data_IF_910830751104
#
_entry.id   IF_910830751104
#
_cell.length_a   1.000
_cell.length_b   1.000
_cell.length_c   1.000
_cell.angle_alpha   90.00
_cell.angle_beta   90.00
_cell.angle_gamma   90.00
#
_symmetry.space_group_name_H-M   'P 1'
#
loop_
_entity.id
_entity.type
_entity.pdbx_description
1 polymer ?
#
# COMPACT_ATOMS: atom_id res chain seq x y z
N UNK A 1 -30.81 3.65 5.01
CA UNK A 1 -30.88 4.30 6.09
C UNK A 1 -29.78 5.82 5.15
N UNK A 2 -30.27 6.92 4.42
CA UNK A 2 -29.19 7.60 3.76
C UNK A 2 -28.63 8.29 5.06
N UNK A 3 -27.32 8.38 5.39
CA UNK A 3 -26.43 9.03 5.54
C UNK A 3 -27.20 10.81 5.79
N UNK A 4 -27.50 11.18 7.14
CA UNK A 4 -27.61 12.85 6.91
C UNK A 4 -26.54 13.57 6.23
N UNK A 5 -26.38 13.78 5.38
CA UNK A 5 -25.12 14.36 4.71
C UNK A 5 -24.41 15.92 6.15
N UNK A 6 -24.33 15.45 7.62
CA UNK A 6 -23.77 16.27 8.21
C UNK A 6 -23.14 15.41 8.71
N UNK A 7 -22.99 13.86 8.20
CA UNK A 7 -21.85 13.04 8.74
C UNK A 7 -21.17 12.99 7.83
N UNK A 8 -20.68 13.22 6.75
CA UNK A 8 -19.95 12.90 5.44
C UNK A 8 -18.88 13.64 5.92
N UNK A 9 -17.78 12.42 5.17
CA UNK A 9 -16.48 13.70 5.18
C UNK A 9 -16.29 15.19 4.47
N UNK A 10 -15.81 16.27 5.09
CA UNK A 10 -15.55 16.92 3.88
C UNK A 10 -13.88 17.18 3.84
N UNK A 11 -13.53 17.73 2.50
CA UNK A 11 -12.37 17.82 1.82
C UNK A 11 -11.19 17.61 2.95
N UNK A 12 -11.07 18.33 4.57
CA UNK A 12 -9.90 18.48 4.91
C UNK A 12 -9.34 16.74 5.64
N UNK A 13 -10.82 16.29 5.80
CA UNK A 13 -11.00 15.16 6.78
C UNK A 13 -10.79 13.95 5.73
N UNK A 14 -10.96 14.32 4.52
CA UNK A 14 -10.82 13.04 3.81
C UNK A 14 -9.40 12.85 3.17
N UNK A 15 -8.38 14.47 3.18
CA UNK A 15 -6.76 14.41 3.04
C UNK A 15 -5.94 14.34 4.55
N UNK A 16 -6.57 14.39 5.22
CA UNK A 16 -6.06 13.65 6.25
C UNK A 16 -6.11 12.29 6.71
N UNK A 17 -7.30 11.70 6.43
CA UNK A 17 -7.23 10.23 6.22
C UNK A 17 -6.29 9.59 5.26
N UNK A 18 -6.36 9.93 3.86
CA UNK A 18 -5.26 9.71 2.64
C UNK A 18 -3.64 10.55 3.28
N UNK A 19 -3.88 11.42 3.74
CA UNK A 19 -2.17 11.34 3.95
C UNK A 19 -1.78 10.52 5.24
N UNK A 20 -2.65 10.37 5.93
CA UNK A 20 -2.36 9.30 7.60
C UNK A 20 -2.10 7.89 7.01
N UNK A 21 -3.19 7.66 6.00
CA UNK A 21 -2.77 6.13 5.33
C UNK A 21 -1.51 5.72 4.59
N UNK A 22 -1.37 6.48 4.32
CA UNK A 22 0.21 6.88 3.21
C UNK A 22 1.46 7.00 3.96
N UNK A 23 1.41 8.16 5.18
CA UNK A 23 2.38 8.46 6.01
C UNK A 23 2.77 6.90 7.12
N UNK A 24 1.67 5.74 7.11
CA UNK A 24 2.38 5.31 8.32
C UNK A 24 3.53 4.68 8.68
N UNK A 25 3.98 3.34 8.06
CA UNK A 25 4.65 2.45 8.51
C UNK A 25 5.59 2.88 7.03
N UNK A 26 4.89 3.39 5.99
CA UNK A 26 5.68 3.77 4.47
C UNK A 26 7.23 4.26 4.88
N UNK A 27 7.18 5.33 5.61
CA UNK A 27 8.53 6.29 5.57
C UNK A 27 10.10 5.66 6.71
N UNK A 28 8.92 4.72 7.64
CA UNK A 28 10.22 4.34 8.57
C UNK A 28 11.37 3.50 8.57
N UNK A 29 11.08 2.77 7.35
CA UNK A 29 13.31 2.36 7.17
C UNK A 29 13.50 3.32 5.59
N UNK A 30 12.74 4.06 4.62
CA UNK A 30 13.31 4.69 3.79
C UNK A 30 14.29 5.42 3.93
N UNK A 31 14.78 6.07 4.93
CA UNK A 31 16.26 6.83 5.11
C UNK A 31 17.36 5.55 4.96
N UNK A 32 17.46 4.56 5.66
CA UNK A 32 18.50 3.49 5.96
C UNK A 32 18.51 2.84 4.14
N UNK A 33 16.95 2.33 3.35
CA UNK A 33 17.29 1.68 2.71
C UNK A 33 17.45 2.55 1.17
N UNK A 34 17.27 3.94 0.77
CA UNK A 34 17.97 4.91 -0.04
C UNK A 34 19.27 5.20 0.11
N UNK A 35 20.00 5.39 1.94
CA UNK A 35 21.47 5.73 1.92
C UNK A 35 21.79 4.21 1.53
N UNK A 36 21.22 3.11 1.54
CA UNK A 36 21.85 1.78 0.83
C UNK A 36 22.49 2.02 -0.78
N UNK A 37 22.73 2.77 -1.63
CA UNK A 37 22.88 3.29 -2.75
C UNK A 37 23.19 4.56 -2.50
N UNK A 38 22.73 5.71 -1.71
CA UNK A 38 23.33 6.91 -1.59
C UNK A 38 22.50 8.07 -1.98
N UNK A 39 22.68 9.43 -1.79
CA UNK A 39 22.27 10.42 -1.47
C UNK A 39 21.27 10.77 -3.31
N UNK A 40 21.85 10.12 -4.43
CA UNK A 40 21.44 9.73 -5.48
C UNK A 40 20.02 9.46 -5.79
N UNK A 41 19.25 8.79 -5.07
CA UNK A 41 17.86 8.26 -5.04
C UNK A 41 17.12 8.75 -4.67
N UNK A 42 17.13 10.04 -3.76
CA UNK A 42 16.28 11.07 -3.88
C UNK A 42 16.26 11.67 -5.06
N UNK A 43 16.59 11.35 -5.61
CA UNK A 43 15.90 11.87 -7.48
C UNK A 43 14.88 11.23 -7.84
N UNK A 44 14.78 9.82 -7.45
CA UNK A 44 13.88 9.00 -7.44
C UNK A 44 12.23 9.33 -6.88
N UNK A 45 12.45 10.41 -5.42
CA UNK A 45 10.59 11.25 -5.03
C UNK A 45 10.54 11.95 -6.27
N UNK A 46 11.40 12.43 -7.02
CA UNK A 46 10.94 13.49 -8.04
C UNK A 46 10.18 12.60 -9.19
N UNK A 47 10.70 11.57 -9.43
CA UNK A 47 9.64 10.92 -10.40
C UNK A 47 8.61 10.41 -9.79
N UNK A 48 9.09 9.75 -8.75
CA UNK A 48 7.87 8.98 -8.11
C UNK A 48 6.75 10.17 -7.21
N UNK A 49 7.33 11.44 -7.07
CA UNK A 49 5.82 12.30 -7.07
C UNK A 49 4.96 12.55 -8.21
N UNK A 50 5.77 12.77 -9.36
CA UNK A 50 4.73 13.30 -10.56
C UNK A 50 4.29 11.64 -10.86
N UNK A 51 4.57 10.46 -10.73
CA UNK A 51 3.81 9.63 -11.25
C UNK A 51 2.61 9.03 -9.73
N UNK A 52 3.08 9.32 -8.86
CA UNK A 52 1.83 9.32 -7.88
C UNK A 52 1.02 10.30 -8.15
N UNK A 53 1.15 11.31 -8.28
CA UNK A 53 -0.03 12.36 -8.77
C UNK A 53 -0.86 12.22 -9.65
N UNK A 54 -0.21 11.19 -11.05
CA UNK A 54 -0.89 10.73 -11.95
C UNK A 54 -1.47 9.29 -11.46
N UNK A 55 -0.97 8.83 -10.46
CA UNK A 55 -2.15 7.65 -9.94
C UNK A 55 -3.26 8.68 -9.02
N UNK A 56 -3.29 9.06 -8.49
CA UNK A 56 -4.14 10.28 -7.71
C UNK A 56 -4.96 10.48 -7.96
N UNK A 57 -4.78 11.37 -9.66
CA UNK A 57 -5.62 11.87 -10.47
C UNK A 57 -6.61 10.98 -11.07
N UNK A 58 -6.08 9.53 -11.72
CA UNK A 58 -6.34 8.34 -12.19
C UNK A 58 -7.69 7.74 -11.33
N UNK A 59 -7.28 7.78 -9.86
CA UNK A 59 -8.30 7.09 -8.74
C UNK A 59 -9.23 8.10 -8.59
N UNK A 60 -8.70 9.05 -8.21
CA UNK A 60 -10.38 10.26 -8.22
C UNK A 60 -10.99 9.94 -9.34
N UNK A 61 -11.12 9.69 -10.90
CA UNK A 61 -11.61 10.07 -11.74
C UNK A 61 -12.38 8.93 -11.71
N UNK A 62 -11.80 8.01 -11.63
CA UNK A 62 -12.35 6.67 -11.67
C UNK A 62 -13.25 6.22 -10.53
N UNK A 63 -12.78 7.05 -8.99
CA UNK A 63 -13.87 6.84 -8.14
C UNK A 63 -15.32 8.29 -8.65
N UNK A 64 -15.27 8.89 -9.32
CA UNK A 64 -16.35 10.14 -9.60
C UNK A 64 -17.18 8.72 -10.48
N UNK A 65 -16.78 8.67 -11.23
CA UNK A 65 -17.37 7.56 -12.35
C UNK A 65 -17.88 6.09 -12.45
N UNK A 66 -17.40 5.57 -11.11
CA UNK A 66 -17.39 4.04 -10.92
C UNK A 66 -18.07 3.93 -9.64
N UNK A 67 -19.77 3.77 -10.01
CA UNK A 67 -20.51 3.82 -8.19
C UNK A 67 -20.05 2.24 -8.05
N UNK A 68 -19.69 1.18 -8.33
CA UNK A 68 -19.69 -0.09 -8.38
C UNK A 68 -18.69 -0.08 -6.75
N UNK A 69 -19.10 -0.94 -5.68
CA UNK A 69 -18.12 -1.11 -4.62
C UNK A 69 -16.61 -2.06 -4.71
N UNK A 70 -15.77 -2.01 -3.99
CA UNK A 70 -14.46 -2.85 -4.57
C UNK A 70 -13.44 -1.54 -4.63
N UNK A 71 -13.44 -0.28 -4.64
CA UNK A 71 -12.90 0.34 -5.04
C UNK A 71 -11.46 -0.10 -6.52
N UNK A 72 -10.65 -0.06 -5.90
CA UNK A 72 -9.47 -0.36 -7.49
C UNK A 72 -9.88 -1.79 -7.92
N UNK A 73 -10.54 -2.70 -7.21
CA UNK A 73 -11.27 -3.41 -8.08
C UNK A 73 -12.59 -3.38 -8.92
N UNK A 74 -13.33 -2.42 -8.14
CA UNK A 74 -14.39 -2.26 -9.19
C UNK A 74 -14.10 -1.23 -10.38
N UNK A 75 -12.65 -0.72 -10.23
CA UNK A 75 -12.00 -0.16 -11.00
C UNK A 75 -12.00 -0.54 -12.58
N UNK A 76 -11.35 -1.50 -12.21
CA UNK A 76 -10.87 -2.69 -12.94
C UNK A 76 -11.70 -3.32 -13.94
N UNK A 77 -13.30 -3.43 -12.99
CA UNK A 77 -13.88 -4.57 -13.61
C UNK A 77 -14.86 -3.72 -14.62
N UNK A 78 -14.69 -2.56 -14.68
CA UNK A 78 -14.78 -1.65 -16.03
C UNK A 78 -14.46 -1.08 -17.34
N UNK A 79 -13.21 -2.06 -17.64
CA UNK A 79 -12.86 -2.30 -18.36
C UNK A 79 -12.62 -3.85 -18.72
N UNK A 80 -12.27 -4.33 -17.84
CA UNK A 80 -11.73 -6.12 -18.11
C UNK A 80 -12.73 -7.20 -17.57
N UNK A 81 -13.97 -6.66 -17.01
CA UNK A 81 -14.55 -7.73 -16.66
C UNK A 81 -14.68 -8.79 -15.54
N UNK A 82 -15.20 -9.26 -14.75
CA UNK A 82 -15.92 -10.11 -13.85
C UNK A 82 -13.90 -10.61 -13.13
N UNK A 83 -13.42 -11.10 -14.33
CA UNK A 83 -11.64 -11.57 -13.72
C UNK A 83 -10.53 -10.66 -13.55
N UNK A 84 -10.91 -9.65 -13.76
CA UNK A 84 -9.99 -8.44 -13.37
C UNK A 84 -10.57 -8.04 -12.20
N UNK A 85 -11.76 -7.53 -11.74
CA UNK A 85 -12.13 -7.65 -10.09
C UNK A 85 -11.61 -8.75 -9.44
N UNK A 86 -11.86 -9.74 -9.70
CA UNK A 86 -11.18 -11.02 -8.71
C UNK A 86 -9.22 -10.50 -8.84
N UNK A 87 -8.39 -10.43 -9.95
CA UNK A 87 -7.21 -10.77 -9.91
C UNK A 87 -6.62 -9.66 -9.20
N UNK A 88 -7.63 -8.17 -9.09
CA UNK A 88 -6.80 -6.98 -8.56
C UNK A 88 -7.28 -7.40 -6.76
N UNK A 89 -8.60 -7.60 -6.68
CA UNK A 89 -8.96 -8.43 -5.16
C UNK A 89 -7.64 -9.00 -4.74
N UNK A 90 -7.06 -10.44 -5.60
CA UNK A 90 -6.50 -11.28 -4.98
C UNK A 90 -5.02 -10.83 -5.06
N UNK A 91 -4.45 -10.05 -5.52
CA UNK A 91 -3.00 -9.35 -5.77
C UNK A 91 -3.41 -8.73 -4.95
N UNK A 92 -4.23 -7.78 -4.44
CA UNK A 92 -4.74 -6.66 -3.07
C UNK A 92 -4.05 -7.59 -2.37
N UNK A 93 -5.03 -8.65 -1.85
CA UNK A 93 -5.06 -9.31 -0.70
C UNK A 93 -3.33 -9.50 -0.76
N UNK A 94 -2.57 -10.46 -1.52
CA UNK A 94 -1.28 -11.18 -0.92
C UNK A 94 -0.83 -9.79 -1.11
N UNK A 95 -0.82 -8.58 -1.56
CA UNK A 95 -0.03 -7.45 -1.47
C UNK A 95 0.41 -7.05 0.26
N UNK A 96 -1.02 -7.05 0.52
CA UNK A 96 -1.49 -6.55 2.14
C UNK A 96 -0.50 -7.94 2.96
N UNK A 97 -0.44 -8.90 2.36
CA UNK A 97 0.03 -9.83 3.43
C UNK A 97 1.10 -9.69 3.82
N UNK A 98 2.44 -9.61 2.60
CA UNK A 98 3.30 -9.18 2.20
C UNK A 98 3.76 -7.98 2.91
N UNK A 99 3.08 -7.01 2.81
CA UNK A 99 3.41 -5.74 3.70
C UNK A 99 3.28 -6.04 4.92
N UNK A 100 2.42 -6.58 5.37
CA UNK A 100 1.97 -6.85 7.11
C UNK A 100 3.31 -7.24 7.65
N UNK A 101 4.15 -8.16 6.91
CA UNK A 101 4.86 -8.61 7.12
C UNK A 101 6.10 -7.91 7.68
N UNK A 102 6.57 -6.98 6.26
CA UNK A 102 6.97 -5.91 6.05
C UNK A 102 7.25 -4.83 7.12
N UNK A 103 6.49 -4.81 7.38
CA UNK A 103 5.78 -3.85 8.78
C UNK A 103 5.95 -4.20 10.34
N UNK A 104 5.53 -5.85 10.29
CA UNK A 104 6.09 -6.15 11.53
C UNK A 104 7.87 -6.17 11.71
N UNK A 105 8.60 -6.52 10.38
CA UNK A 105 9.91 -6.45 10.44
C UNK A 105 10.96 -5.12 10.76
N UNK A 106 9.85 -4.08 10.47
CA UNK A 106 10.15 -2.17 10.58
C UNK A 106 9.94 -2.48 12.19
N UNK A 107 9.07 -2.90 12.68
CA UNK A 107 8.32 -2.95 14.11
C UNK A 107 10.00 -3.39 14.92
N UNK A 108 9.86 -4.76 14.78
CA UNK A 108 11.44 -5.45 15.31
C UNK A 108 12.71 -4.88 15.23
N UNK A 109 12.89 -4.04 13.66
CA UNK A 109 13.64 -3.16 13.82
C UNK A 109 14.28 -1.71 15.25
N UNK A 110 13.16 -1.43 14.97
CA UNK A 110 13.21 -0.43 15.92
C UNK A 110 13.15 -0.85 17.79
N UNK A 111 12.83 -2.03 18.00
CA UNK A 111 12.70 -3.07 19.10
C UNK A 111 14.09 -3.19 19.94
N UNK A 112 14.91 -3.32 18.63
CA UNK A 112 16.25 -3.74 19.16
C UNK A 112 16.58 -3.43 20.17
N UNK A 113 16.66 -1.60 20.15
CA UNK A 113 17.54 -0.91 21.53
C UNK A 113 16.75 -1.25 22.34
N UNK A 114 15.81 -1.85 22.74
CA UNK A 114 15.14 -2.39 24.17
C UNK A 114 15.53 -3.34 24.20
N UNK A 115 15.45 -4.57 23.58
CA UNK A 115 15.80 -5.79 23.24
C UNK A 115 16.62 -6.28 22.45
N UNK A 116 17.37 -6.28 23.27
CA UNK A 116 19.10 -6.81 22.60
C UNK A 116 19.02 -8.18 21.97
N UNK A 117 18.38 -8.61 22.37
CA UNK A 117 18.38 -10.38 21.77
C UNK A 117 17.65 -10.59 20.75
N UNK A 118 16.89 -9.55 20.51
CA UNK A 118 16.38 -9.46 19.01
C UNK A 118 17.58 -9.54 17.68
N UNK A 119 18.35 -9.12 18.24
CA UNK A 119 19.41 -8.32 17.47
C UNK A 119 20.68 -9.61 17.36
N UNK A 120 20.92 -11.15 18.58
CA UNK A 120 21.89 -11.85 18.65
C UNK A 120 21.71 -12.74 17.06
N UNK A 121 20.10 -13.33 16.72
CA UNK A 121 20.42 -14.13 15.69
C UNK A 121 19.01 -13.55 14.74
N UNK A 122 19.42 -14.32 13.35
CA UNK A 122 17.91 -14.22 12.55
C UNK A 122 16.98 -14.82 13.43
N UNK A 123 16.92 -16.15 14.02
CA UNK A 123 15.84 -16.61 14.22
C UNK A 123 15.19 -15.45 15.87
N UNK A 124 16.37 -14.81 16.58
CA UNK A 124 15.43 -13.80 17.38
C UNK A 124 14.80 -13.00 16.94
N UNK A 125 15.09 -12.42 15.92
CA UNK A 125 14.51 -11.47 15.07
C UNK A 125 13.26 -12.07 14.76
N UNK A 126 13.27 -13.11 13.78
CA UNK A 126 11.92 -13.74 13.25
C UNK A 126 10.84 -13.91 14.42
N UNK A 127 11.34 -14.75 15.74
CA UNK A 127 10.26 -14.68 17.13
C UNK A 127 9.25 -13.13 17.25
N UNK A 128 10.26 -11.98 17.49
CA UNK A 128 9.76 -10.97 17.50
C UNK A 128 8.85 -10.49 16.41
N UNK A 129 9.34 -10.61 15.05
CA UNK A 129 7.91 -10.53 13.80
C UNK A 129 6.77 -11.24 14.70
N UNK A 130 6.66 -12.72 14.41
CA UNK A 130 6.23 -13.53 14.95
C UNK A 130 5.01 -12.79 16.29
N UNK A 131 5.63 -12.38 17.14
CA UNK A 131 5.09 -12.12 18.26
C UNK A 131 4.24 -10.71 17.63
N UNK A 132 4.91 -9.66 17.03
CA UNK A 132 4.15 -8.62 16.42
C UNK A 132 3.03 -8.31 15.97
N UNK A 133 3.06 -10.01 14.40
CA UNK A 133 2.33 -10.16 13.87
C UNK A 133 0.74 -10.89 14.64
N UNK A 134 0.82 -11.88 15.36
CA UNK A 134 0.10 -12.48 16.38
C UNK A 134 -0.58 -11.21 17.44
N UNK A 135 0.09 -10.69 18.27
CA UNK A 135 -0.69 -9.49 18.81
C UNK A 135 -1.76 -8.91 17.80
N UNK A 136 -0.91 -8.18 16.88
CA UNK A 136 -1.92 -7.34 15.74
C UNK A 136 -2.90 -7.89 15.34
N UNK A 137 -2.76 -9.57 14.94
CA UNK A 137 -4.15 -10.34 14.65
C UNK A 137 -5.19 -9.96 15.57
N UNK A 138 -4.44 -10.82 16.78
CA UNK A 138 -5.73 -10.97 18.06
C UNK A 138 -6.56 -9.74 18.26
N UNK A 139 -5.71 -8.34 18.52
CA UNK A 139 -6.02 -7.18 18.66
C UNK A 139 -7.15 -6.94 17.64
N UNK A 140 -6.91 -7.21 16.50
CA UNK A 140 -8.03 -6.99 15.18
C UNK A 140 -9.60 -7.83 15.35
N UNK A 141 -9.98 -8.94 16.39
CA UNK A 141 -10.88 -9.57 16.03
C UNK A 141 -11.60 -8.93 17.18
N UNK A 142 -11.62 -7.64 17.64
CA UNK A 142 -12.48 -6.67 18.16
C UNK A 142 -13.39 -5.87 17.23
N UNK A 143 -12.70 -6.13 15.70
CA UNK A 143 -13.88 -5.37 14.75
C UNK A 143 -13.70 -3.65 14.41
N UNK A 144 -13.42 -3.05 13.53
CA UNK A 144 -13.39 -2.35 13.32
C UNK A 144 -13.11 -0.76 13.74
N UNK A 145 -14.06 -0.64 14.89
CA UNK A 145 -14.44 0.20 16.02
C UNK A 145 -12.78 0.42 16.29
N UNK A 146 -12.70 -0.90 17.09
CA UNK A 146 -11.29 -0.45 18.01
C UNK A 146 -10.47 -0.71 17.33
N UNK A 147 -10.22 -1.11 15.95
CA UNK A 147 -8.67 -0.88 15.26
C UNK A 147 -8.85 -0.18 14.52
N UNK A 148 -9.52 0.98 14.33
CA UNK A 148 -9.66 2.04 13.62
C UNK A 148 -9.06 3.21 14.70
N UNK A 149 -9.80 3.16 15.64
CA UNK A 149 -9.29 3.86 16.99
C UNK A 149 -7.54 4.25 17.25
N UNK A 150 -7.41 2.72 17.07
CA UNK A 150 -6.30 2.69 17.46
C UNK A 150 -5.55 3.21 16.47
N UNK A 151 -5.12 2.74 15.63
CA UNK A 151 -4.56 2.73 14.13
C UNK A 151 -4.47 4.33 14.05
N UNK A 152 -6.17 5.03 14.34
CA UNK A 152 -5.69 6.50 14.25
C UNK A 152 -4.80 7.30 14.91
N UNK A 153 -4.83 7.07 16.40
CA UNK A 153 -4.01 7.42 17.24
C UNK A 153 -2.58 7.14 17.40
N UNK A 154 -2.02 5.99 17.01
CA UNK A 154 -0.58 5.14 17.21
C UNK A 154 0.03 5.94 15.60
N UNK A 155 -0.45 6.22 14.75
CA UNK A 155 0.13 6.85 13.51
C UNK A 155 0.68 8.11 13.97
N UNK A 156 0.42 9.01 14.72
CA UNK A 156 1.00 10.11 14.98
C UNK A 156 2.67 10.05 15.34
N UNK A 157 2.57 8.67 16.23
CA UNK A 157 4.05 8.15 17.07
C UNK A 157 4.94 8.70 15.75
N UNK A 158 4.83 8.28 14.27
CA UNK A 158 5.54 8.32 13.24
C UNK A 158 5.26 10.01 12.63
N UNK A 159 4.45 10.22 12.83
CA UNK A 159 3.77 11.69 11.76
C UNK A 159 4.61 12.49 12.64
N UNK A 160 4.58 13.05 13.23
CA UNK A 160 4.78 14.06 14.53
C UNK A 160 6.77 14.09 14.60
N UNK A 161 7.37 13.40 14.66
CA UNK A 161 9.05 12.80 14.40
C UNK A 161 9.23 13.52 13.23
N UNK A 162 8.45 12.99 11.96
CA UNK A 162 9.12 12.62 10.71
C UNK A 162 8.99 14.33 10.21
N UNK A 163 7.33 14.85 10.21
CA UNK A 163 7.31 16.53 10.05
C UNK A 163 8.44 17.04 11.52
N UNK A 164 8.59 17.31 11.79
CA UNK A 164 9.21 18.40 13.22
C UNK A 164 10.94 17.75 12.65
N UNK A 165 11.30 16.73 12.34
CA UNK A 165 12.71 16.32 11.29
C UNK A 165 12.66 17.33 10.20
N UNK A 166 11.67 17.13 9.70
CA UNK A 166 11.40 17.87 8.30
C UNK A 166 11.57 19.49 8.56
N UNK A 167 11.13 20.14 9.49
CA UNK A 167 11.18 21.70 9.63
C UNK A 167 12.88 21.82 10.75
N UNK A 168 12.85 21.14 11.96
CA UNK A 168 13.95 21.33 12.41
C UNK A 168 15.21 21.20 12.23
N UNK A 169 15.36 19.54 11.44
CA UNK A 169 16.28 18.87 11.52
C UNK A 169 17.76 19.48 10.89
N UNK A 170 16.91 21.07 9.83
CA UNK A 170 18.33 21.29 9.06
C UNK A 170 18.83 22.46 10.07
N UNK A 171 18.40 23.03 11.53
CA UNK A 171 19.78 23.25 12.13
C UNK A 171 20.93 22.19 12.33
N UNK A 172 20.48 21.18 12.40
CA UNK A 172 21.72 19.98 12.44
C UNK A 172 22.69 19.22 10.77
N UNK A 173 21.99 20.08 9.89
CA UNK A 173 22.29 19.79 8.68
C UNK A 173 23.98 20.17 8.33
N UNK A 174 24.60 18.80 7.54
CA UNK A 174 25.99 19.24 7.34
C UNK A 174 25.89 19.28 5.77
N UNK A 175 25.99 20.27 4.93
CA UNK A 175 26.55 20.05 3.84
C UNK A 175 27.64 19.04 2.93
N UNK A 176 28.57 19.19 3.78
CA UNK A 176 29.60 18.41 3.69
C UNK A 176 29.61 16.93 4.10
N UNK A 177 28.66 16.52 4.63
CA UNK A 177 28.19 15.14 5.22
C UNK A 177 27.28 14.61 4.15
N UNK A 178 26.49 15.70 3.53
CA UNK A 178 25.33 15.43 2.42
C UNK A 178 25.97 15.20 0.97
N UNK A 179 26.97 15.83 0.30
CA UNK A 179 27.96 15.66 -0.50
C UNK A 179 28.82 14.75 -0.20
N UNK A 180 29.67 14.15 0.33
CA UNK A 180 30.40 12.73 0.83
C UNK A 180 29.05 11.71 0.36
N UNK A 181 28.14 11.55 1.27
CA UNK A 181 27.00 10.31 0.71
C UNK A 181 26.17 10.77 -0.05
N UNK A 182 26.40 11.52 -1.42
CA UNK A 182 25.39 11.43 -2.51
C UNK A 182 25.54 10.73 -3.43
N UNK A 183 26.67 9.99 -3.91
CA UNK A 183 26.88 8.69 -4.76
C UNK A 183 28.36 7.76 -4.43
N UNK A 184 28.21 7.28 -3.01
CA UNK A 184 29.21 6.81 -2.64
C UNK A 184 29.66 5.39 -3.29
N UNK A 185 28.99 4.94 -4.15
CA UNK A 185 29.12 4.02 -4.83
C UNK A 185 29.41 4.09 -6.76
N UNK A 186 29.47 5.58 -6.96
CA UNK A 186 29.99 6.01 -8.55
C UNK A 186 28.44 5.20 -9.52
N UNK A 187 27.34 5.26 -9.02
CA UNK A 187 26.18 4.37 -9.91
C UNK A 187 25.62 6.01 -10.58
N UNK A 188 25.29 5.16 -11.92
CA UNK A 188 25.04 6.46 -12.92
C UNK A 188 24.01 6.55 -12.37
N UNK A 189 23.36 7.91 -13.26
CA UNK A 189 22.29 8.85 -12.41
C UNK A 189 20.87 7.83 -12.63
N UNK A 190 20.59 7.19 -13.86
CA UNK A 190 19.56 6.44 -13.73
C UNK A 190 19.56 5.25 -13.40
N UNK A 191 20.65 4.63 -12.68
CA UNK A 191 20.37 3.50 -11.76
C UNK A 191 20.07 4.00 -10.56
N UNK A 192 20.96 4.94 -10.10
CA UNK A 192 20.67 5.43 -8.58
C UNK A 192 18.94 6.12 -8.73
N UNK A 193 18.19 6.20 -9.91
CA UNK A 193 16.62 6.90 -9.63
C UNK A 193 16.31 5.46 -9.47
N UNK A 194 16.83 4.73 -10.49
CA UNK A 194 15.36 3.21 -10.65
C UNK A 194 15.62 2.52 -9.16
N UNK A 195 16.79 2.84 -8.47
CA UNK A 195 17.01 1.74 -7.30
C UNK A 195 16.41 2.15 -6.45
N UNK A 196 15.50 3.69 -6.11
CA UNK A 196 14.83 4.38 -4.91
C UNK A 196 13.37 4.53 -5.43
N UNK A 197 12.91 4.23 -6.85
CA UNK A 197 11.51 3.57 -7.06
C UNK A 197 10.52 3.47 -6.34
N UNK A 198 10.90 1.42 -5.83
CA UNK A 198 10.12 0.71 -5.52
C UNK A 198 9.96 1.26 -4.14
N UNK A 199 10.70 2.00 -3.48
CA UNK A 199 11.15 2.16 -2.36
C UNK A 199 9.88 3.34 -2.08
N UNK A 200 10.75 3.92 -2.92
CA UNK A 200 9.67 5.79 -2.97
C UNK A 200 7.90 5.10 -3.06
N UNK A 201 8.07 4.42 -4.42
CA UNK A 201 6.34 3.98 -4.57
C UNK A 201 5.34 3.43 -3.43
N UNK A 202 6.47 2.67 -2.71
CA UNK A 202 5.78 2.05 -1.61
C UNK A 202 5.46 3.03 -0.31
N UNK A 203 6.34 3.96 -0.25
CA UNK A 203 5.99 5.33 0.77
C UNK A 203 4.29 5.65 -0.15
N UNK A 204 3.82 5.65 -1.04
CA UNK A 204 3.19 6.33 -1.29
C UNK A 204 1.34 5.53 -1.32
N UNK A 205 1.56 3.87 -1.09
CA UNK A 205 0.55 3.36 -1.34
C UNK A 205 -0.08 3.42 -0.05
N UNK A 206 -1.42 3.45 -0.14
CA UNK A 206 -2.58 4.05 0.27
C UNK A 206 -3.07 5.31 -0.23
N UNK A 207 -2.54 5.60 -1.21
CA UNK A 207 -3.59 6.79 -2.21
C UNK A 207 -4.61 6.25 -3.07
N UNK A 208 -5.04 5.02 -2.97
CA UNK A 208 -6.41 4.22 -3.25
C UNK A 208 -7.12 4.34 -2.45
N UNK A 209 -7.11 4.71 -1.11
CA UNK A 209 -7.97 4.39 0.44
C UNK A 209 -8.93 5.60 0.08
N UNK A 210 -8.62 7.27 -0.87
CA UNK A 210 -9.69 8.03 -0.90
C UNK A 210 -10.46 7.54 -2.05
N UNK A 211 -10.34 6.62 -3.19
CA UNK A 211 -11.52 6.03 -3.90
C UNK A 211 -12.17 5.26 -3.27
N UNK A 212 -11.90 4.41 -2.30
CA UNK A 212 -12.61 3.05 -1.41
C UNK A 212 -13.41 3.65 -0.60
N UNK A 213 -13.23 5.33 0.02
CA UNK A 213 -14.08 5.95 0.67
C UNK A 213 -15.09 7.18 0.24
N UNK A 214 -15.13 7.21 -1.07
CA UNK A 214 -15.96 8.15 -2.05
C UNK A 214 -17.13 8.57 -1.52
N UNK A 215 -17.84 6.51 -1.08
CA UNK A 215 -19.31 6.89 -0.72
C UNK A 215 -19.79 7.40 1.06
N UNK A 216 -18.60 8.39 1.32
CA UNK A 216 -18.65 8.20 2.64
C UNK A 216 -18.54 9.89 3.10
N UNK A 217 -18.42 10.74 1.37
CA UNK A 217 -17.45 11.70 1.44
C UNK A 217 -18.46 12.59 0.82
N UNK A 218 -18.30 13.90 1.61
CA UNK A 218 -19.87 15.30 0.75
C UNK A 218 -19.10 16.30 -0.60
N UNK A 219 -20.05 15.47 -1.37
CA UNK A 219 -19.56 16.14 -2.71
C UNK A 219 -18.81 15.15 -3.48
N UNK A 220 -18.71 14.04 -3.02
CA UNK A 220 -17.34 13.06 -3.80
C UNK A 220 -16.50 13.41 -5.44
N UNK A 221 -17.69 14.17 -5.47
CA UNK A 221 -17.00 14.28 -7.46
C UNK A 221 -15.98 15.64 -7.10
N UNK A 222 -16.04 16.49 -6.06
CA UNK A 222 -14.94 17.61 -6.32
C UNK A 222 -14.08 17.17 -5.25
N UNK A 223 -14.54 16.99 -3.87
CA UNK A 223 -13.94 16.71 -3.15
C UNK A 223 -12.98 15.27 -2.94
N UNK A 224 -12.92 14.20 -3.89
CA UNK A 224 -12.10 12.96 -3.62
C UNK A 224 -11.01 13.78 -4.43
N UNK A 225 -10.98 14.26 -5.79
CA UNK A 225 -9.95 14.37 -6.55
C UNK A 225 -8.85 15.42 -5.68
N UNK A 226 -9.90 16.89 -5.09
CA UNK A 226 -8.74 17.49 -4.46
C UNK A 226 -8.10 16.96 -2.97
N UNK A 227 -8.98 15.75 -2.41
CA UNK A 227 -8.52 15.49 -1.12
C UNK A 227 -7.11 14.68 -1.24
N UNK A 228 -7.12 13.38 -2.14
CA UNK A 228 -6.11 13.21 -3.01
C UNK A 228 -4.88 13.63 -3.13
N UNK A 229 -5.19 14.50 -4.10
CA UNK A 229 -3.76 15.00 -4.86
C UNK A 229 -3.43 16.02 -3.36
N UNK A 230 -3.62 16.79 -2.52
CA UNK A 230 -3.15 17.46 -1.58
C UNK A 230 -2.37 16.50 -0.18
N UNK A 231 -3.09 15.32 -0.42
CA UNK A 231 -3.07 14.90 0.49
C UNK A 231 -1.35 14.04 -0.14
N UNK A 232 -1.31 13.75 -1.75
CA UNK A 232 -0.26 13.47 -1.62
C UNK A 232 0.90 14.22 -2.11
N UNK A 233 1.16 15.55 -2.14
CA UNK A 233 1.66 16.68 -2.71
C UNK A 233 2.22 16.74 -1.07
N UNK A 234 1.60 16.77 -0.12
CA UNK A 234 2.03 17.10 1.14
C UNK A 234 2.93 16.30 1.71
N UNK A 235 2.52 14.78 1.73
CA UNK A 235 3.10 13.45 1.67
C UNK A 235 4.80 13.56 1.12
N UNK A 236 4.67 13.69 -0.16
CA UNK A 236 5.87 14.35 -1.09
C UNK A 236 6.77 15.16 -0.24
N UNK A 237 6.16 16.23 0.01
CA UNK A 237 6.88 17.30 0.89
C UNK A 237 8.00 17.16 1.71
N UNK A 238 6.94 16.46 2.93
CA UNK A 238 7.40 15.90 4.50
C UNK A 238 8.66 14.63 4.07
N UNK A 239 7.95 13.99 2.94
CA UNK A 239 9.09 12.37 2.75
C UNK A 239 10.13 13.05 2.10
N UNK A 240 10.47 13.81 1.08
CA UNK A 240 11.40 14.54 0.66
C UNK A 240 12.79 15.28 1.31
N UNK A 241 11.57 15.95 2.23
CA UNK A 241 12.45 16.80 3.34
C UNK A 241 12.91 16.21 4.33
N UNK A 242 12.09 15.00 5.04
CA UNK A 242 12.80 14.25 5.73
C UNK A 242 13.89 13.26 5.35
N UNK A 243 13.57 12.61 4.43
CA UNK A 243 14.80 11.93 3.59
C UNK A 243 16.33 12.85 3.44
N UNK A 244 16.00 14.07 3.15
CA UNK A 244 17.11 14.83 3.01
C UNK A 244 17.75 15.51 4.25
N UNK A 245 17.14 15.83 5.26
CA UNK A 245 17.57 15.79 6.56
C UNK A 245 18.41 15.07 6.82
N UNK A 246 18.10 13.84 7.00
CA UNK A 246 18.46 12.77 7.72
C UNK A 246 19.87 12.60 7.27
N UNK A 247 20.27 12.55 6.03
CA UNK A 247 21.10 12.20 4.86
C UNK A 247 22.37 13.18 5.49
N UNK A 248 21.79 14.37 5.77
CA UNK A 248 22.93 15.26 5.97
C UNK A 248 23.36 16.11 7.52
N UNK A 249 22.64 14.64 8.20
CA UNK A 249 22.71 14.54 9.83
C UNK A 249 23.47 13.53 9.93
N UNK A 250 23.35 11.86 9.95
CA UNK A 250 23.74 10.70 9.42
C UNK A 250 24.64 10.64 8.32
N UNK A 251 25.87 10.27 9.05
CA UNK A 251 26.75 10.11 7.95
C UNK A 251 26.16 8.47 7.11
N UNK A 252 26.22 8.18 5.64
CA UNK A 252 25.86 7.53 4.83
C UNK A 252 25.45 6.26 5.03
N UNK A 253 27.06 5.78 5.62
CA UNK A 253 27.48 4.28 5.84
C UNK A 253 26.88 3.76 7.51
N UNK A 254 26.52 4.62 8.15
CA UNK A 254 26.11 4.70 9.21
C UNK A 254 24.38 3.97 9.08
N UNK A 255 23.76 5.40 8.39
CA UNK A 255 22.24 5.21 7.75
C UNK A 255 21.74 4.27 7.55
N UNK A 256 22.56 3.41 6.42
CA UNK A 256 22.45 2.14 5.21
C UNK A 256 22.50 0.94 6.62
N UNK A 257 22.89 1.00 7.48
CA UNK A 257 22.82 0.16 8.48
C UNK A 257 22.01 0.19 9.48
N UNK A 258 21.41 0.80 9.55
CA UNK A 258 20.46 1.71 10.94
C UNK A 258 19.09 0.74 10.39
N UNK A 259 18.97 -0.21 11.63
CA UNK A 259 17.40 -0.77 11.64
C UNK A 259 16.47 0.25 12.30
N UNK A 260 16.78 1.22 12.67
CA UNK A 260 16.06 2.32 13.45
C UNK A 260 16.47 3.54 13.19
N UNK A 261 16.22 3.94 11.54
CA UNK A 261 16.98 5.78 11.28
C UNK A 261 16.37 6.96 12.09
N UNK A 262 14.91 6.87 12.48
CA UNK A 262 14.64 7.87 13.05
C UNK A 262 15.01 7.63 14.47
N UNK A 263 15.53 7.13 15.33
CA UNK A 263 15.88 6.54 16.38
C UNK A 263 17.29 7.36 16.12
N UNK A 264 18.28 6.86 15.26
CA UNK A 264 19.63 7.58 15.16
C UNK A 264 19.66 8.57 14.90
N UNK A 265 19.05 9.36 14.07
CA UNK A 265 18.70 10.47 13.52
C UNK A 265 18.88 11.40 15.03
N UNK A 266 17.55 10.96 15.74
CA UNK A 266 17.13 12.07 17.03
C UNK A 266 18.30 11.79 17.90
N UNK A 267 18.64 10.74 18.15
CA UNK A 267 20.03 10.44 19.12
C UNK A 267 21.05 11.36 19.20
N UNK A 268 21.35 11.67 16.97
CA UNK A 268 22.86 12.21 17.21
C UNK A 268 22.19 14.02 16.95
N UNK A 269 20.77 14.35 16.76
CA UNK A 269 20.24 15.99 16.91
C UNK A 269 20.11 16.19 18.71
N UNK A 270 19.76 15.24 19.45
CA UNK A 270 19.63 15.53 20.70
C UNK A 270 20.41 15.16 21.41
N UNK A 271 19.53 13.27 22.05
CA UNK A 271 20.69 13.18 23.00
C UNK A 271 19.84 11.47 22.92
N UNK A 272 20.63 10.31 23.03
CA UNK A 272 20.39 9.22 23.14
C UNK A 272 19.05 8.44 23.91
N UNK A 273 19.04 9.11 24.81
CA UNK A 273 17.01 8.69 25.58
C UNK A 273 16.08 9.31 24.41
N UNK A 274 16.20 10.74 23.72
CA UNK A 274 15.37 11.34 22.71
C UNK A 274 15.47 10.04 21.74
N UNK A 275 16.72 9.75 21.22
CA UNK A 275 16.20 8.46 20.33
C UNK A 275 15.45 7.28 20.71
N UNK A 276 15.64 6.86 22.13
CA UNK A 276 14.42 5.81 22.34
C UNK A 276 13.59 5.92 22.39
N UNK A 277 12.84 7.62 22.85
CA UNK A 277 11.36 7.94 22.51
C UNK A 277 11.08 7.77 21.46
N UNK A 278 11.88 8.45 20.33
CA UNK A 278 11.66 8.51 18.72
C UNK A 278 11.31 6.84 18.58
N UNK A 279 11.99 5.40 19.04
CA UNK A 279 12.06 4.58 18.56
C UNK A 279 10.84 3.71 18.73
N UNK A 280 10.73 4.50 20.25
CA UNK A 280 9.24 3.82 20.96
C UNK A 280 7.80 3.85 20.37
N UNK A 281 7.91 5.09 19.70
CA UNK A 281 7.17 6.36 18.85
C UNK A 281 6.68 5.47 17.52
N UNK A 282 8.03 4.95 17.15
CA UNK A 282 7.58 4.03 15.78
C UNK A 282 7.50 2.87 16.40
N UNK A 283 7.56 2.11 17.02
CA UNK A 283 6.97 1.07 17.40
C UNK A 283 5.48 1.16 17.17
N UNK A 284 5.13 2.06 18.33
CA UNK A 284 3.34 1.98 18.60
C UNK A 284 3.08 2.47 16.97
N UNK A 285 3.71 3.10 15.86
CA UNK A 285 3.09 3.03 15.16
C UNK A 285 2.92 2.22 13.85
N UNK A 286 4.46 1.68 13.58
CA UNK A 286 4.09 0.37 13.25
C UNK A 286 2.96 -0.70 13.56
N UNK A 287 2.75 -0.80 14.82
CA UNK A 287 1.67 -1.69 15.30
C UNK A 287 0.17 -0.99 14.98
N UNK A 288 -0.07 0.14 14.66
CA UNK A 288 -0.68 1.01 14.70
C UNK A 288 -1.29 1.06 12.85
N UNK A 289 -0.21 0.85 12.14
CA UNK A 289 -0.14 0.57 10.54
C UNK A 289 -0.33 -0.73 10.65
N UNK A 290 0.30 -1.91 11.23
CA UNK A 290 0.07 -3.58 11.15
C UNK A 290 -1.52 -3.20 11.49
N UNK A 291 -2.53 -3.07 12.35
CA UNK A 291 -3.75 -3.41 12.36
C UNK A 291 -3.81 -2.69 11.55
N UNK A 292 -4.27 -1.53 11.01
CA UNK A 292 -5.23 -1.32 9.71
C UNK A 292 -5.12 -1.57 8.37
N UNK A 293 -3.75 -2.21 8.67
CA UNK A 293 -3.41 -2.87 7.05
C UNK A 293 -3.91 -4.54 7.20
N UNK A 294 -4.16 -5.52 8.11
CA UNK A 294 -4.60 -6.50 8.42
C UNK A 294 -6.31 -6.07 8.29
N UNK A 295 -6.71 -5.47 8.87
CA UNK A 295 -7.82 -4.97 8.80
C UNK A 295 -8.11 -4.71 7.55
N UNK A 296 -7.79 -3.82 6.99
CA UNK A 296 -8.30 -3.62 5.22
C UNK A 296 -8.33 -4.79 4.47
N UNK A 297 -7.04 -5.83 4.84
CA UNK A 297 -7.01 -7.19 4.21
C UNK A 297 -8.22 -7.83 4.59
N UNK A 298 -9.09 -7.95 5.58
CA UNK A 298 -10.11 -8.76 6.16
C UNK A 298 -11.27 -8.37 5.47
N UNK A 299 -10.97 -6.86 5.33
CA UNK A 299 -12.10 -5.83 4.59
C UNK A 299 -12.33 -6.20 3.01
N UNK A 300 -11.36 -6.51 2.21
CA UNK A 300 -11.15 -6.85 1.00
C UNK A 300 -11.45 -8.13 0.65
N UNK A 301 -11.06 -9.31 1.40
CA UNK A 301 -11.33 -10.59 0.84
C UNK A 301 -12.77 -10.78 1.88
N UNK A 302 -13.54 -10.36 2.62
CA UNK A 302 -15.28 -10.51 2.94
C UNK A 302 -15.56 -10.23 1.54
N UNK A 303 -15.64 -8.71 1.16
CA UNK A 303 -16.27 -7.84 0.01
C UNK A 303 -16.10 -8.80 -1.18
N UNK A 304 -15.14 -9.48 -1.12
CA UNK A 304 -14.72 -10.47 -2.46
C UNK A 304 -15.54 -11.37 -2.46
N UNK A 305 -15.77 -11.80 -1.01
CA UNK A 305 -16.61 -13.25 -0.42
C UNK A 305 -17.59 -12.87 -0.88
N UNK A 306 -18.67 -11.79 -0.58
CA UNK A 306 -20.20 -11.60 -0.74
C UNK A 306 -20.77 -11.88 -2.32
N UNK A 307 -19.58 -11.32 -3.03
CA UNK A 307 -19.27 -11.07 -4.53
C UNK A 307 -18.95 -12.79 -5.19
N UNK A 308 -18.91 -13.68 -4.30
CA UNK A 308 -18.94 -15.08 -4.32
C UNK A 308 -17.02 -15.33 -5.42
N UNK A 309 -16.61 -14.07 -4.83
CA UNK A 309 -15.10 -14.57 -6.02
C UNK A 309 -14.28 -15.17 -4.85
N UNK A 310 -14.29 -14.86 -3.86
CA UNK A 310 -13.27 -16.01 -2.90
C UNK A 310 -14.10 -16.85 -1.95
N UNK A 311 -13.40 -17.79 -1.68
CA UNK A 311 -14.08 -19.11 -0.59
C UNK A 311 -15.01 -18.59 0.58
N UNK A 312 -16.35 -18.58 0.41
CA UNK A 312 -17.54 -18.38 1.94
C UNK A 312 -16.76 -18.27 3.33
N UNK A 313 -14.95 -19.02 3.39
CA UNK A 313 -15.19 -19.11 5.05
C UNK A 313 -14.53 -17.39 5.00
N UNK A 314 -14.21 -16.52 3.85
CA UNK A 314 -13.59 -15.35 4.28
C UNK A 314 -15.28 -14.40 4.27
N UNK A 315 -16.77 -15.10 4.35
CA UNK A 315 -17.79 -14.09 4.35
C UNK A 315 -18.11 -14.17 5.74
N UNK A 316 -18.10 -14.49 6.63
CA UNK A 316 -18.09 -15.09 8.22
C UNK A 316 -17.88 -14.19 8.89
N UNK A 317 -18.88 -12.97 9.72
CA UNK A 317 -18.35 -12.09 10.82
C UNK A 317 -18.60 -12.53 12.07
N UNK A 318 -18.14 -12.12 12.99
CA UNK A 318 -18.29 -12.30 14.30
C UNK A 318 -18.67 -11.12 14.69
N UNK A 319 -19.56 -11.48 16.45
CA UNK A 319 -19.99 -10.66 16.68
C UNK A 319 -19.93 -8.70 16.75
N UNK A 320 -18.76 -8.55 16.58
CA UNK A 320 -17.47 -7.58 16.47
C UNK A 320 -17.62 -6.86 15.20
N UNK A 321 -18.18 -7.86 14.25
CA UNK A 321 -18.03 -7.13 12.95
C UNK A 321 -16.96 -8.01 11.66
N UNK A 322 -15.74 -8.84 12.89
CA UNK A 322 -14.66 -9.29 12.64
C UNK A 322 -14.89 -10.67 11.67
N UNK A 323 -13.97 -10.74 10.36
CA UNK A 323 -14.20 -12.05 9.71
C UNK A 323 -13.18 -12.92 10.27
N UNK A 324 -13.45 -13.63 11.41
CA UNK A 324 -12.06 -13.95 12.30
C UNK A 324 -11.40 -15.19 11.33
N UNK A 325 -12.03 -16.09 10.43
CA UNK A 325 -11.51 -17.10 9.83
C UNK A 325 -10.60 -16.74 8.83
N UNK A 326 -11.13 -15.89 8.16
CA UNK A 326 -10.39 -15.38 6.79
C UNK A 326 -8.88 -14.46 7.80
N UNK A 327 -8.89 -13.85 8.74
CA UNK A 327 -7.68 -13.26 9.22
C UNK A 327 -7.14 -14.34 9.89
N UNK A 328 -7.71 -15.85 10.35
CA UNK A 328 -6.64 -16.57 10.62
C UNK A 328 -5.51 -17.30 9.57
N UNK A 329 -6.22 -17.58 8.38
CA UNK A 329 -5.80 -17.85 6.95
C UNK A 329 -4.83 -16.78 6.89
N UNK A 330 -5.09 -15.48 6.80
CA UNK A 330 -3.81 -14.43 6.19
C UNK A 330 -3.04 -14.20 7.55
N UNK A 331 -3.11 -14.79 8.81
CA UNK A 331 -2.15 -14.87 9.47
C UNK A 331 -0.90 -16.24 9.89
N UNK A 332 -1.82 -17.34 8.80
CA UNK A 332 -1.05 -18.45 8.46
C UNK A 332 0.07 -17.73 7.25
N UNK A 333 -0.49 -17.20 6.33
CA UNK A 333 0.22 -16.84 5.34
C UNK A 333 1.50 -15.92 5.51
N UNK A 334 0.83 -14.82 6.42
CA UNK A 334 1.90 -13.92 7.77
C UNK A 334 3.08 -14.63 7.77
N UNK A 335 2.80 -15.75 8.46
CA UNK A 335 3.96 -16.55 9.55
C UNK A 335 4.90 -17.60 8.34
N UNK A 336 4.26 -17.77 7.39
CA UNK A 336 4.88 -18.90 6.38
C UNK A 336 5.54 -17.65 5.79
N UNK A 337 5.72 -16.91 5.64
CA UNK A 337 5.72 -15.68 4.62
C UNK A 337 7.35 -14.80 5.44
N UNK A 338 6.79 -14.57 6.66
CA UNK A 338 7.55 -14.72 7.37
C UNK A 338 9.02 -15.69 7.80
N UNK A 339 8.48 -16.97 8.14
CA UNK A 339 9.72 -17.85 7.94
C UNK A 339 10.91 -18.13 6.57
N UNK A 340 10.06 -17.87 5.22
CA UNK A 340 10.55 -17.99 4.09
C UNK A 340 11.57 -16.45 4.05
N UNK A 341 11.46 -15.77 4.73
CA UNK A 341 12.08 -14.15 4.81
C UNK A 341 12.91 -14.40 5.79
N UNK A 342 13.47 -14.98 6.54
CA UNK A 342 13.99 -15.10 8.00
C UNK A 342 15.42 -14.75 7.31
N UNK A 343 16.05 -13.28 7.92
CA UNK A 343 17.72 -13.23 7.26
C UNK A 343 17.76 -12.36 8.59
N UNK A 344 19.60 -12.67 8.45
CA UNK A 344 20.21 -11.72 9.69
C UNK A 344 20.38 -10.07 9.43
N UNK A 345 19.76 -9.81 8.45
CA UNK A 345 19.76 -8.44 8.47
C UNK A 345 18.23 -7.28 8.08
N UNK A 346 17.58 -7.33 8.96
CA UNK A 346 16.29 -6.61 8.98
C UNK A 346 15.93 -5.84 7.91
N UNK A 347 16.84 -4.58 7.08
CA UNK A 347 16.63 -4.26 6.41
C UNK A 347 16.42 -4.67 4.87
N UNK A 348 17.74 -5.75 4.83
CA UNK A 348 17.32 -6.63 4.05
C UNK A 348 16.24 -7.28 3.84
N UNK A 349 15.78 -7.63 4.96
CA UNK A 349 14.67 -9.03 4.85
C UNK A 349 13.61 -7.40 4.83
N UNK A 350 13.48 -6.42 4.91
CA UNK A 350 12.48 -5.03 4.31
C UNK A 350 12.33 -5.32 3.10
N UNK A 351 13.43 -5.04 2.56
CA UNK A 351 13.65 -5.05 1.19
C UNK A 351 13.12 -5.97 0.06
N UNK A 352 13.46 -6.82 0.14
CA UNK A 352 12.60 -8.31 -0.44
C UNK A 352 11.53 -8.22 -0.09
N UNK A 353 10.80 -8.01 1.19
CA UNK A 353 9.61 -8.01 1.10
C UNK A 353 8.59 -6.77 0.42
N UNK A 354 9.44 -5.66 0.54
CA UNK A 354 8.76 -4.36 0.12
C UNK A 354 8.84 -4.59 -1.41
N UNK A 355 10.30 -4.84 -1.94
CA UNK A 355 9.99 -5.05 -3.82
C UNK A 355 9.21 -6.26 -4.01
N UNK A 356 8.65 -7.02 -3.37
CA UNK A 356 7.67 -8.02 -3.93
C UNK A 356 6.25 -6.99 -3.91
N UNK A 357 6.07 -6.94 -2.64
CA UNK A 357 4.74 -5.90 -2.12
C UNK A 357 4.27 -4.66 -3.18
N UNK A 358 5.37 -4.21 -3.37
CA UNK A 358 5.12 -2.94 -4.47
C UNK A 358 4.88 -3.54 -5.85
N UNK A 359 5.46 -5.03 -6.72
CA UNK A 359 5.52 -5.34 -7.35
C UNK A 359 3.89 -5.95 -7.53
N UNK A 360 3.64 -6.32 -6.58
CA UNK A 360 2.54 -7.38 -6.40
C UNK A 360 0.90 -6.47 -6.80
N UNK A 361 1.19 -5.16 -5.96
CA UNK A 361 0.70 -3.90 -5.89
C UNK A 361 0.20 -3.00 -7.41
N UNK A 362 1.34 -3.08 -7.88
CA UNK A 362 1.23 -2.67 -9.74
C UNK A 362 0.49 -3.53 -10.30
N UNK A 363 -0.31 -5.05 -10.15
CA UNK A 363 -0.89 -5.08 -11.05
C UNK A 363 -2.06 -4.60 -10.54
N UNK A 364 -3.18 -4.51 -9.29
CA UNK A 364 -4.36 -3.96 -9.39
C UNK A 364 -4.05 -2.38 -9.94
N UNK A 365 -2.85 -1.34 -10.02
CA UNK A 365 -2.69 -0.31 -10.00
C UNK A 365 -2.88 -0.35 -11.84
N UNK A 366 -2.31 -1.12 -12.73
CA UNK A 366 -2.22 -1.03 -13.96
C UNK A 366 -4.03 -1.56 -14.51
N UNK A 367 -4.31 -2.36 -13.72
CA UNK A 367 -5.80 -2.74 -14.28
C UNK A 367 -6.85 -1.73 -13.47
N UNK A 368 -6.68 -0.36 -12.96
CA UNK A 368 -7.48 -0.28 -12.49
C UNK A 368 -7.52 1.21 -13.22
N UNK A 369 -6.47 2.15 -13.35
CA UNK A 369 -5.91 2.82 -14.32
C UNK A 369 -6.72 2.71 -16.00
N UNK A 370 -6.05 1.62 -16.45
CA UNK A 370 -6.60 1.11 -17.49
C UNK A 370 -8.21 1.18 -17.69
N UNK A 371 -9.04 1.09 -16.64
CA UNK A 371 -10.53 1.24 -16.42
C UNK A 371 -10.59 3.27 -16.78
N UNK A 372 -9.97 4.30 -16.50
CA UNK A 372 -9.78 5.04 -16.48
C UNK A 372 -10.86 5.20 -18.28
N UNK A 373 -9.97 4.66 -18.95
CA UNK A 373 -10.13 5.02 -20.24
C UNK A 373 -11.40 4.46 -20.99
N UNK A 374 -11.92 3.60 -20.37
CA UNK A 374 -13.52 3.06 -20.86
C UNK A 374 -14.64 3.61 -19.83
N UNK A 375 -14.30 4.22 -18.82
CA UNK A 375 -15.57 5.09 -17.74
C UNK A 375 -15.29 6.70 -18.77
N UNK A 376 -14.25 6.92 -18.82
CA UNK A 376 -14.18 8.26 -19.85
C UNK A 376 -15.32 8.16 -20.75
N UNK A 377 -14.78 7.28 -21.81
CA UNK A 377 -16.10 7.05 -22.90
C UNK A 377 -17.44 6.83 -22.70
N UNK A 378 -17.81 5.68 -21.34
CA UNK A 378 -18.81 5.58 -21.06
C UNK A 378 -20.06 6.87 -20.58
N UNK A 379 -18.98 7.70 -20.10
CA UNK A 379 -19.89 8.90 -19.52
C UNK A 379 -19.95 9.97 -19.92
N UNK A 380 -19.75 10.00 -21.47
CA UNK A 380 -19.40 10.84 -22.50
C UNK A 380 -18.91 12.36 -22.04
N UNK A 381 -17.84 12.22 -21.69
CA UNK A 381 -17.59 13.43 -20.78
C UNK A 381 -16.58 14.23 -22.18
N UNK A 382 -16.29 15.57 -22.10
CA UNK A 382 -15.82 16.55 -22.88
C UNK A 382 -14.63 16.23 -23.53
N UNK A 383 -14.72 16.49 -25.09
CA UNK A 383 -13.35 15.86 -25.62
C UNK A 383 -11.80 16.38 -24.73
N UNK A 384 -12.32 17.68 -24.11
CA UNK A 384 -10.83 18.15 -23.23
C UNK A 384 -10.51 17.22 -22.45
N UNK A 385 -11.66 16.92 -21.17
CA UNK A 385 -11.80 15.98 -20.21
C UNK A 385 -10.89 14.27 -20.80
N UNK A 386 -11.68 14.29 -21.79
CA UNK A 386 -11.06 13.21 -22.42
C UNK A 386 -9.64 12.27 -22.28
N UNK A 387 -8.87 13.85 -22.71
CA UNK A 387 -7.79 13.83 -23.72
C UNK A 387 -6.69 14.09 -22.35
N UNK A 388 -6.96 15.24 -21.60
CA UNK A 388 -6.49 15.12 -20.30
C UNK A 388 -6.50 14.05 -19.53
N UNK A 389 -7.76 13.38 -19.12
CA UNK A 389 -7.57 12.01 -18.96
C UNK A 389 -7.10 10.67 -18.86
N UNK A 390 -7.10 10.77 -20.55
CA UNK A 390 -6.74 9.67 -21.07
C UNK A 390 -5.00 10.01 -21.04
N UNK A 391 -4.33 11.07 -22.04
CA UNK A 391 -2.90 11.49 -21.24
C UNK A 391 -2.07 10.96 -19.74
N UNK A 392 -3.06 11.39 -18.61
CA UNK A 392 -3.07 11.33 -17.04
C UNK A 392 -2.94 9.97 -16.92
N UNK A 393 -3.47 8.83 -17.12
CA UNK A 393 -3.95 7.58 -17.20
C UNK A 393 -3.06 6.99 -17.40
N UNK A 394 -2.48 7.23 -18.96
CA UNK A 394 -1.34 6.53 -19.37
C UNK A 394 -0.06 6.76 -18.55
N UNK A 395 0.02 7.84 -18.39
CA UNK A 395 1.43 8.42 -17.30
C UNK A 395 1.58 7.73 -16.33
N UNK A 396 0.21 7.42 -15.64
CA UNK A 396 0.09 7.06 -13.83
C UNK A 396 0.77 5.16 -14.88
N UNK A 397 -0.17 4.80 -15.84
CA UNK A 397 0.10 2.60 -16.32
C UNK A 397 1.66 2.99 -16.78
N UNK A 398 2.24 3.66 -17.16
CA UNK A 398 3.72 3.93 -17.70
C UNK A 398 4.41 3.64 -16.51
N UNK A 399 4.32 4.59 -15.47
CA UNK A 399 4.83 4.61 -14.51
C UNK A 399 4.40 3.85 -13.19
N UNK A 400 3.56 3.08 -13.38
CA UNK A 400 3.27 1.54 -12.43
C UNK A 400 4.38 0.91 -13.06
N UNK A 401 3.93 0.72 -14.55
CA UNK A 401 4.71 -0.59 -15.21
C UNK A 401 6.32 -0.10 -14.98
N UNK A 402 6.65 1.39 -15.20
CA UNK A 402 8.17 1.29 -14.43
C UNK A 402 8.68 1.00 -13.41
N UNK A 403 7.61 1.11 -12.26
CA UNK A 403 7.32 0.37 -10.82
C UNK A 403 8.06 -0.96 -10.75
N UNK A 404 7.61 -1.57 -11.53
CA UNK A 404 7.64 -3.65 -11.92
C UNK A 404 9.06 -3.68 -12.17
N UNK A 405 9.24 -3.17 -13.09
CA UNK A 405 10.84 -2.67 -13.61
C UNK A 405 12.15 -2.84 -12.50
N UNK A 406 11.58 -1.56 -11.59
CA UNK A 406 12.75 -1.18 -10.56
C UNK A 406 12.44 -1.90 -9.00
N UNK A 407 11.51 -2.75 -9.46
CA UNK A 407 10.76 -3.73 -8.13
C UNK A 407 12.45 -5.00 -8.18
N UNK A 408 13.21 -5.33 -9.26
CA UNK A 408 14.01 -5.93 -9.71
C UNK A 408 13.72 -7.59 -9.77
N UNK A 409 14.41 -8.47 -10.91
CA UNK A 409 14.27 -9.30 -11.33
C UNK A 409 13.57 -10.16 -10.20
N UNK A 410 14.23 -10.38 -9.16
CA UNK A 410 13.70 -11.63 -8.43
C UNK A 410 12.30 -11.25 -8.07
N UNK A 411 11.58 -10.36 -7.75
CA UNK A 411 10.45 -9.87 -7.23
C UNK A 411 9.16 -9.67 -8.52
N UNK A 412 9.88 -9.89 -9.91
CA UNK A 412 9.23 -9.77 -10.71
C UNK A 412 8.45 -11.32 -10.96
N UNK A 413 9.81 -12.29 -10.84
CA UNK A 413 8.97 -12.87 -11.15
C UNK A 413 8.89 -14.19 -10.03
N UNK A 414 8.79 -13.97 -8.55
CA UNK A 414 7.73 -14.38 -7.77
C UNK A 414 6.39 -13.47 -7.62
N UNK A 415 6.88 -12.47 -8.07
CA UNK A 415 5.19 -11.87 -8.18
C UNK A 415 4.63 -12.21 -9.54
N UNK A 416 5.02 -12.57 -10.38
CA UNK A 416 4.23 -12.99 -11.47
C UNK A 416 3.45 -14.63 -11.01
N UNK A 417 4.41 -15.40 -10.77
CA UNK A 417 3.99 -16.82 -10.22
C UNK A 417 2.95 -16.65 -9.26
N UNK A 418 2.81 -15.89 -8.36
CA UNK A 418 1.63 -15.21 -7.01
C UNK A 418 0.33 -14.66 -8.41
N UNK A 419 0.73 -14.14 -9.23
CA UNK A 419 -0.39 -13.57 -10.02
C UNK A 419 -1.20 -14.80 -10.95
N UNK A 420 -0.25 -15.61 -11.29
CA UNK A 420 -0.33 -16.64 -12.66
C UNK A 420 -1.35 -17.52 -11.88
N UNK A 421 -1.38 -18.17 -10.54
CA UNK A 421 -1.63 -18.88 -9.38
C UNK A 421 -2.89 -18.11 -9.19
N UNK A 422 -3.27 -16.88 -8.98
CA UNK A 422 -4.55 -16.26 -8.92
C UNK A 422 -5.28 -16.85 -10.22
N UNK A 423 -4.66 -16.64 -11.39
CA UNK A 423 -5.70 -17.23 -12.22
C UNK A 423 -6.38 -18.76 -12.36
N UNK A 424 -5.27 -19.42 -12.15
CA UNK A 424 -5.86 -20.86 -11.56
C UNK A 424 -6.68 -20.50 -10.39
N UNK A 425 -7.25 -20.18 -9.40
CA UNK A 425 -8.14 -19.80 -8.81
C UNK A 425 -9.32 -19.15 -9.42
N UNK A 426 -9.28 -18.55 -10.67
CA UNK A 426 -10.09 -17.79 -10.55
C UNK A 426 -10.84 -18.38 -11.75
N UNK A 427 -10.06 -19.74 -12.55
CA UNK A 427 -10.91 -20.52 -13.52
C UNK A 427 -11.90 -21.78 -12.60
N UNK A 428 -11.60 -21.74 -11.28
CA UNK A 428 -12.52 -22.93 -10.26
C UNK A 428 -13.24 -22.22 -10.13
N UNK A 429 -13.33 -20.65 -9.96
CA UNK A 429 -14.60 -19.96 -9.98
C UNK A 429 -15.68 -19.33 -10.71
N UNK A 430 -15.16 -19.31 -11.63
CA UNK A 430 -15.60 -18.79 -13.15
C UNK A 430 -16.68 -19.90 -13.48
N UNK A 431 -15.98 -21.13 -13.02
CA UNK A 431 -16.73 -22.58 -13.99
C UNK A 431 -18.13 -22.25 -12.92
N UNK A 432 -18.50 -22.25 -11.61
CA UNK A 432 -19.82 -21.89 -11.07
C UNK A 432 -20.84 -20.50 -11.61
N UNK A 433 -19.99 -19.77 -12.36
CA UNK A 433 -21.07 -18.43 -12.67
C UNK A 433 -21.59 -19.12 -14.37
N UNK A 434 -21.09 -20.67 -14.86
CA UNK A 434 -21.63 -20.87 -16.47
C UNK A 434 -22.87 -21.22 -15.94
N UNK A 435 -23.78 -20.63 -16.49
CA UNK A 435 -25.46 -21.03 -16.73
C UNK A 435 -25.56 -22.19 -17.03
N UNK A 436 -26.91 -22.93 -15.79
CA UNK A 436 -27.63 -24.14 -15.74
C UNK A 436 -27.91 -24.11 -17.11
N UNK A 437 -28.41 -25.78 -17.91
CA UNK A 437 -28.71 -25.73 -19.12
C UNK A 437 -30.17 -25.61 -19.07
N UNK A 438 -30.92 -24.74 -17.74
CA UNK A 438 -31.87 -23.87 -17.86
C UNK A 438 -32.03 -22.89 -17.99
N UNK A 439 -30.94 -21.95 -17.30
CA UNK A 439 -31.23 -20.44 -17.63
C UNK A 439 -30.69 -20.50 -19.02
N UNK A 440 -29.57 -21.53 -20.26
CA UNK A 440 -29.28 -21.41 -21.24
C UNK A 440 -30.88 -22.10 -21.82
N UNK A 441 -31.54 -22.75 -21.99
CA UNK A 441 -32.74 -22.65 -22.26
C UNK A 441 -33.75 -21.97 -22.00
N UNK A 442 -33.87 -21.02 -20.76
CA UNK A 442 -34.58 -19.74 -21.17
C UNK A 442 -34.43 -18.69 -21.91
N UNK A 443 -32.89 -18.53 -21.99
CA UNK A 443 -32.42 -17.03 -22.58
C UNK A 443 -32.91 -17.67 -24.17
N UNK A 444 -32.18 -19.11 -24.75
CA UNK A 444 -32.56 -19.25 -25.97
C UNK A 444 -34.22 -18.99 -26.04
N UNK A 445 -35.10 -19.54 -25.29
CA UNK A 445 -36.56 -18.83 -25.68
C UNK A 445 -36.94 -17.13 -25.33
N UNK A 446 -36.21 -16.73 -24.35
CA UNK A 446 -36.71 -15.10 -23.97
C UNK A 446 -35.73 -14.75 -25.59
N UNK A 447 -34.22 -15.21 -26.31
CA UNK A 447 -33.84 -14.77 -27.53
C UNK A 447 -34.68 -14.78 -28.63
N UNK A 448 -36.27 -15.49 -28.78
CA UNK A 448 -36.74 -16.02 -29.92
C UNK A 448 -36.44 -17.28 -30.86
N UNK A 449 -34.96 -17.81 -29.94
CA UNK A 449 -34.86 -19.11 -31.08
C UNK A 449 -36.06 -20.04 -30.59
N UNK A 450 -36.96 -19.89 -31.09
CA UNK A 450 -38.16 -21.33 -31.32
C UNK A 450 -37.55 -22.10 -32.58
N UNK A 451 -36.26 -22.85 -31.81
CA UNK A 451 -36.45 -24.14 -32.67
C UNK A 451 -37.76 -24.99 -32.73
N UNK A 452 -38.34 -25.18 -33.49
CA UNK A 452 -39.29 -25.84 -33.62
C UNK A 452 -38.57 -27.81 -34.05
N UNK A 453 -38.99 -28.77 -33.59
CA UNK A 453 -38.43 -29.87 -34.21
C UNK A 453 -38.44 -30.20 -35.39
N UNK A 454 -38.05 -30.29 -36.48
CA UNK A 454 -38.36 -30.92 -37.78
C UNK A 454 -38.87 -32.33 -37.28
N UNK A 455 -39.89 -32.65 -37.62
CA UNK A 455 -40.57 -33.99 -37.54
C UNK A 455 -39.69 -35.17 -38.85
#
# INVERSE_FOLDING_TARGET
MASSDDNKMGLMGLTVLVTVNMMGSGIIMLPANLAGTGGITMLSWLVTTVGALCIAYTYAKCGMFCHRDGGMSAYSQEAHGKSSFFIASYTYYICLVISAVAIAVSAVGYMKPFFPWLSESAVHAFWGVVGVLVLTMVANFWGPKYTGGISSVTVWGIIIPVVGLSIIGWFWFKPELFAAGWNPHHVGTMDGISSGIALTLWAFLGIETAGANSGAVRNPEKTVPLAVMLATVSVAIVYIASTTVIQGIVPNAELAKSSAPFGLVFSMMFTPFVGQVICALAIIACIGSLLAWQFTNAQVSWAAAQMKLFPSIFGKMNKYNAPIAGMLIMLVLELLLATMSISPNTVQQFNTLLNLSVFINMVPYVLSQTGLFVMLRKNHVSASQWKIGAVVGAFAAIYSIYGVYACGQTAVFYGSILTLLGYIFYGFIAANDVPSDYDVKQEKMERGYITYPFK
#
